data_IF_165992555931
#
_entry.id   IF_165992555931
#
_cell.length_a   1.000
_cell.length_b   1.000
_cell.length_c   1.000
_cell.angle_alpha   90.00
_cell.angle_beta   90.00
_cell.angle_gamma   90.00
#
_symmetry.space_group_name_H-M   'P 1'
#
loop_
_entity.id
_entity.type
_entity.pdbx_description
1 polymer ?
#
# COMPACT_ATOMS: atom_id res chain seq x y z
N UNK A 1 -19.11 3.48 -37.81
CA UNK A 1 -19.12 2.29 -37.00
C UNK A 1 -17.99 1.36 -37.23
N UNK A 2 -16.82 1.75 -37.99
CA UNK A 2 -15.47 0.92 -37.81
C UNK A 2 -14.85 0.83 -36.66
N UNK A 3 -14.83 1.93 -36.28
CA UNK A 3 -13.81 2.61 -35.06
C UNK A 3 -14.27 2.01 -33.78
N UNK A 4 -15.14 1.38 -33.43
CA UNK A 4 -15.89 0.92 -31.97
C UNK A 4 -15.55 -0.35 -32.11
N UNK A 5 -15.03 -1.88 -33.52
CA UNK A 5 -14.89 -3.06 -33.30
C UNK A 5 -13.31 -3.02 -33.13
N UNK A 6 -11.90 -2.04 -33.80
CA UNK A 6 -10.52 -2.68 -33.67
C UNK A 6 -10.05 -1.58 -32.57
N UNK A 7 -10.19 -0.92 -31.72
CA UNK A 7 -9.71 -0.13 -30.71
C UNK A 7 -8.71 -0.92 -29.45
N UNK A 8 -8.98 -2.67 -29.22
CA UNK A 8 -8.20 -2.94 -28.34
C UNK A 8 -7.24 -3.99 -29.27
N UNK A 9 -7.52 -4.09 -30.41
CA UNK A 9 -6.10 -5.06 -31.89
C UNK A 9 -5.29 -3.93 -32.00
N UNK A 10 -5.41 -2.87 -31.80
CA UNK A 10 -4.33 -1.99 -32.32
C UNK A 10 -3.56 -1.18 -31.04
N UNK A 11 -3.94 -1.62 -29.24
CA UNK A 11 -3.18 -1.34 -28.51
C UNK A 11 -2.14 -2.28 -28.37
N UNK A 12 -0.80 -1.69 -29.45
CA UNK A 12 0.62 -2.98 -28.97
C UNK A 12 1.16 -2.57 -27.35
N UNK A 13 0.95 -1.54 -26.78
CA UNK A 13 1.57 -1.30 -25.91
C UNK A 13 0.78 -2.24 -24.61
N UNK A 14 1.53 -2.56 -23.95
CA UNK A 14 1.32 -3.29 -22.58
C UNK A 14 0.68 -2.71 -21.36
N UNK A 15 1.07 -1.41 -21.07
CA UNK A 15 0.73 -0.71 -20.33
C UNK A 15 -0.79 -0.27 -20.56
N UNK A 16 -1.15 0.37 -21.62
CA UNK A 16 -2.08 1.07 -22.08
C UNK A 16 -3.44 -0.14 -22.14
N UNK A 17 -2.98 -1.42 -22.46
CA UNK A 17 -3.96 -2.71 -22.25
C UNK A 17 -4.27 -2.70 -21.08
N UNK A 18 -3.08 -2.62 -19.87
CA UNK A 18 -3.21 -2.58 -18.39
C UNK A 18 -4.47 -1.67 -18.04
N UNK A 19 -4.50 -0.70 -18.27
CA UNK A 19 -4.93 0.74 -17.75
C UNK A 19 -6.48 0.21 -18.33
N UNK A 20 -6.57 -0.38 -19.78
CA UNK A 20 -7.93 -0.69 -19.85
C UNK A 20 -8.40 -2.16 -19.25
N UNK A 21 -7.95 -2.66 -18.93
CA UNK A 21 -8.21 -4.06 -18.47
C UNK A 21 -8.89 -3.67 -16.74
N UNK A 22 -7.88 -2.61 -16.09
CA UNK A 22 -8.54 -1.86 -15.24
C UNK A 22 -9.54 -1.12 -15.08
N UNK A 23 -10.17 -0.54 -16.06
CA UNK A 23 -11.20 0.36 -16.17
C UNK A 23 -11.96 -0.84 -16.46
N UNK A 24 -12.37 -1.70 -16.99
CA UNK A 24 -13.55 -3.02 -17.63
C UNK A 24 -13.66 -3.51 -16.13
N UNK A 25 -12.37 -3.82 -15.05
CA UNK A 25 -12.59 -4.69 -13.57
C UNK A 25 -13.13 -3.68 -12.75
N UNK A 26 -12.60 -2.41 -12.98
CA UNK A 26 -13.58 -1.65 -11.84
C UNK A 26 -15.03 -1.83 -11.96
N UNK A 27 -15.54 -1.42 -13.30
CA UNK A 27 -16.72 -0.95 -13.88
C UNK A 27 -17.45 -2.42 -13.29
N UNK A 28 -16.59 -3.49 -13.64
CA UNK A 28 -17.71 -4.97 -13.59
C UNK A 28 -17.96 -4.99 -11.88
N UNK A 29 -16.92 -4.55 -11.25
CA UNK A 29 -16.74 -4.73 -10.15
C UNK A 29 -17.35 -3.96 -8.62
N UNK A 30 -17.72 -2.78 -9.77
CA UNK A 30 -18.68 -1.38 -8.90
C UNK A 30 -20.29 -1.71 -9.50
N UNK A 31 -20.35 -2.85 -10.47
CA UNK A 31 -21.44 -2.82 -10.77
C UNK A 31 -22.26 -4.07 -9.64
N UNK A 32 -21.51 -5.53 -9.54
CA UNK A 32 -21.46 -6.43 -8.70
C UNK A 32 -21.78 -6.04 -7.57
N UNK A 33 -20.69 -5.23 -6.80
CA UNK A 33 -20.82 -4.69 -5.27
C UNK A 33 -21.19 -3.13 -5.01
N UNK A 34 -22.35 -2.43 -5.94
CA UNK A 34 -22.87 -1.69 -5.79
C UNK A 34 -23.72 -1.73 -4.43
N UNK A 35 -24.27 -2.32 -3.89
CA UNK A 35 -24.97 -2.51 -2.36
C UNK A 35 -24.25 -2.50 -1.38
N UNK A 36 -22.93 -2.56 -1.22
CA UNK A 36 -22.08 -2.79 0.15
C UNK A 36 -21.30 -1.06 -0.84
N UNK A 37 -21.07 -0.67 -1.64
CA UNK A 37 -20.60 0.42 -1.68
C UNK A 37 -21.55 1.71 -1.09
N UNK A 38 -22.95 1.66 -1.27
CA UNK A 38 -24.21 2.75 -1.53
C UNK A 38 -24.07 2.92 0.29
N UNK A 39 -24.52 1.10 0.78
CA UNK A 39 -24.83 1.02 2.16
C UNK A 39 -23.14 1.95 3.28
N UNK A 40 -22.18 1.39 2.46
CA UNK A 40 -21.08 2.21 3.20
C UNK A 40 -20.74 1.59 4.54
N UNK A 41 -19.83 2.49 5.11
CA UNK A 41 -19.29 2.27 6.91
C UNK A 41 -20.25 3.15 7.33
N UNK A 42 -20.50 3.00 8.76
CA UNK A 42 -21.00 4.07 9.44
C UNK A 42 -19.77 5.23 9.89
N UNK A 43 -20.20 6.55 10.24
CA UNK A 43 -19.62 7.48 10.29
C UNK A 43 -18.97 7.20 11.85
N UNK A 44 -17.28 7.55 11.46
CA UNK A 44 -16.62 6.96 12.93
C UNK A 44 -16.59 8.64 13.35
N UNK A 45 -17.34 9.14 14.53
CA UNK A 45 -17.16 10.33 15.54
C UNK A 45 -16.19 10.49 16.46
N UNK A 46 -15.22 9.41 16.47
CA UNK A 46 -14.52 9.86 17.89
C UNK A 46 -13.11 9.88 17.78
N UNK A 47 -12.21 9.93 16.09
CA UNK A 47 -10.92 9.79 15.40
C UNK A 47 -10.12 9.83 16.33
N UNK A 48 -9.98 8.54 16.45
CA UNK A 48 -8.98 7.69 17.31
C UNK A 48 -8.09 7.36 17.07
N UNK A 49 -6.86 7.87 17.48
CA UNK A 49 -5.16 7.22 16.53
C UNK A 49 -4.71 6.41 17.50
N UNK A 50 -3.95 5.55 16.61
CA UNK A 50 -3.19 4.23 16.96
C UNK A 50 -1.86 4.84 16.93
N UNK A 51 -0.35 4.18 17.93
CA UNK A 51 0.63 4.33 17.90
C UNK A 51 1.56 2.94 17.48
N UNK A 52 0.41 2.23 16.74
CA UNK A 52 0.99 0.95 16.28
C UNK A 52 1.53 1.30 14.97
N UNK A 53 2.41 0.46 14.11
CA UNK A 53 2.97 0.67 13.13
C UNK A 53 3.27 -0.92 12.55
N UNK A 54 2.76 -1.37 11.12
CA UNK A 54 2.33 -2.54 11.01
C UNK A 54 3.20 -2.90 9.84
N UNK A 55 4.11 -3.74 10.51
CA UNK A 55 5.11 -4.21 9.11
C UNK A 55 4.80 -5.45 8.84
N UNK A 56 4.68 -6.18 7.48
CA UNK A 56 4.60 -7.90 7.14
C UNK A 56 5.81 -8.43 6.75
N UNK A 57 6.43 -9.51 7.40
CA UNK A 57 7.27 -10.25 6.76
C UNK A 57 7.15 -11.69 7.20
N UNK A 58 6.25 -12.45 6.36
CA UNK A 58 5.97 -13.71 7.11
C UNK A 58 6.89 -14.44 7.86
N UNK A 59 8.18 -14.46 7.59
CA UNK A 59 9.41 -15.53 7.43
C UNK A 59 9.35 -14.97 8.86
N UNK A 60 9.36 -13.92 9.76
CA UNK A 60 10.14 -13.30 10.57
C UNK A 60 11.51 -12.56 10.13
N UNK A 61 12.05 -11.38 11.30
CA UNK A 61 12.90 -10.56 11.42
C UNK A 61 14.22 -11.23 10.75
N UNK A 62 14.28 -12.22 11.62
CA UNK A 62 15.63 -12.84 11.30
C UNK A 62 15.93 -13.83 10.11
N UNK A 63 15.15 -14.14 9.22
CA UNK A 63 14.75 -14.72 7.88
C UNK A 63 15.00 -13.46 6.76
N UNK A 64 14.91 -12.37 6.82
CA UNK A 64 14.94 -11.14 6.46
C UNK A 64 16.14 -10.92 5.98
N UNK A 65 15.84 -10.52 4.26
CA UNK A 65 17.08 -9.95 3.87
C UNK A 65 17.78 -8.62 4.13
N UNK A 66 18.97 -8.37 3.91
CA UNK A 66 19.48 -6.85 4.51
C UNK A 66 18.84 -5.87 4.43
N UNK A 67 18.61 -5.51 3.01
CA UNK A 67 17.85 -4.45 2.65
C UNK A 67 16.38 -4.50 3.83
N UNK A 68 15.82 -5.57 3.67
CA UNK A 68 14.24 -5.72 4.38
C UNK A 68 14.67 -4.98 6.15
N UNK A 69 15.86 -5.37 6.56
CA UNK A 69 15.94 -5.73 8.03
C UNK A 69 16.79 -3.89 8.18
N UNK A 70 17.46 -3.70 7.35
CA UNK A 70 17.61 -1.79 7.18
C UNK A 70 16.13 -1.07 7.08
N UNK A 71 15.07 -1.61 6.45
CA UNK A 71 14.24 -1.31 6.28
C UNK A 71 13.62 -1.03 7.47
N UNK A 72 13.36 -2.01 8.41
CA UNK A 72 12.53 -2.34 9.52
C UNK A 72 13.36 -1.52 10.84
N UNK A 73 14.83 -1.31 10.59
CA UNK A 73 15.43 -1.03 11.66
C UNK A 73 15.48 0.87 11.19
N UNK A 74 15.06 1.02 10.27
CA UNK A 74 14.93 2.51 9.73
C UNK A 74 13.84 3.28 10.47
N UNK A 75 12.49 2.09 10.25
CA UNK A 75 11.23 2.36 11.22
C UNK A 75 11.70 2.68 13.09
N UNK A 76 12.29 1.79 13.59
CA UNK A 76 12.61 2.02 15.17
C UNK A 76 13.58 3.42 15.12
N UNK A 77 14.61 3.44 14.28
CA UNK A 77 15.22 4.17 14.16
C UNK A 77 14.52 5.86 14.50
N UNK A 78 13.53 5.85 13.32
CA UNK A 78 12.60 7.49 13.16
C UNK A 78 11.81 7.73 13.92
N UNK A 79 10.61 6.01 14.46
CA UNK A 79 9.58 6.70 15.28
C UNK A 79 10.10 5.42 16.80
N UNK A 80 10.56 6.37 17.35
CA UNK A 80 11.05 5.44 18.36
C UNK A 80 10.02 5.19 19.67
N UNK A 81 9.18 6.23 19.71
CA UNK A 81 7.92 6.00 20.37
C UNK A 81 6.58 5.32 19.70
N UNK A 82 6.98 5.16 18.81
CA UNK A 82 5.98 4.41 17.89
C UNK A 82 5.80 2.44 18.23
N UNK A 83 4.99 1.93 18.44
CA UNK A 83 4.90 0.25 18.62
C UNK A 83 4.81 -0.51 17.23
N UNK A 84 6.23 -0.52 16.79
CA UNK A 84 6.69 -1.34 15.22
C UNK A 84 6.38 -2.90 15.40
N UNK A 85 5.26 -3.13 15.30
CA UNK A 85 4.80 -4.89 14.76
C UNK A 85 5.54 -5.32 14.33
N UNK A 86 5.94 -6.40 13.74
CA UNK A 86 6.35 -7.25 12.43
C UNK A 86 5.43 -8.21 12.49
N UNK A 87 4.51 -8.47 11.46
CA UNK A 87 3.44 -9.23 11.57
C UNK A 87 4.12 -10.47 10.37
N UNK A 88 4.05 -11.48 11.33
CA UNK A 88 4.69 -13.52 10.68
C UNK A 88 3.58 -14.04 10.77
N UNK A 89 3.85 -15.04 10.12
CA UNK A 89 2.84 -16.13 10.17
C UNK A 89 2.41 -16.81 11.05
N UNK A 90 3.06 -16.80 12.31
CA UNK A 90 2.75 -17.33 13.50
C UNK A 90 1.75 -16.29 14.78
N UNK A 91 1.98 -14.89 14.15
CA UNK A 91 2.04 -13.88 15.37
C UNK A 91 0.72 -13.17 14.42
N UNK A 92 0.33 -13.00 13.16
CA UNK A 92 -0.55 -12.31 13.17
C UNK A 92 -2.11 -12.51 13.54
N UNK A 93 -2.54 -13.47 13.64
CA UNK A 93 -3.73 -14.03 14.42
C UNK A 93 -3.88 -13.24 16.07
N UNK A 94 -2.99 -13.38 16.21
CA UNK A 94 -3.33 -12.16 18.02
C UNK A 94 -3.36 -11.11 17.93
N UNK A 95 -3.52 -10.35 16.42
CA UNK A 95 -3.69 -9.28 16.05
C UNK A 95 -5.47 -8.89 15.20
N UNK A 96 -5.61 -9.85 14.71
CA UNK A 96 -6.87 -9.97 14.14
C UNK A 96 -6.89 -11.22 13.27
N UNK A 97 -8.45 -11.67 13.88
CA UNK A 97 -9.16 -12.72 12.66
C UNK A 97 -9.66 -12.30 11.35
N UNK A 98 -9.28 -12.98 10.87
CA UNK A 98 -9.61 -12.91 9.37
C UNK A 98 -11.84 -13.68 9.32
N UNK A 99 -11.75 -13.69 8.27
CA UNK A 99 -13.18 -14.72 8.07
C UNK A 99 -12.74 -16.32 7.69
N UNK A 100 -13.38 -16.89 8.29
CA UNK A 100 -12.45 -18.36 8.00
C UNK A 100 -12.44 -18.74 6.28
N UNK A 101 -13.04 -18.09 5.47
CA UNK A 101 -13.20 -18.39 4.25
C UNK A 101 -12.35 -17.99 3.67
N UNK A 102 -11.34 -16.89 3.87
CA UNK A 102 -10.11 -16.30 3.54
C UNK A 102 -8.75 -17.28 3.91
N UNK A 103 -8.92 -17.36 4.98
CA UNK A 103 -7.54 -18.48 5.74
C UNK A 103 -7.91 -19.56 5.42
N UNK A 104 -9.13 -20.01 5.00
CA UNK A 104 -9.09 -21.44 4.47
C UNK A 104 -8.04 -21.21 2.51
N UNK A 105 -8.65 -20.09 1.97
CA UNK A 105 -8.40 -20.08 0.65
C UNK A 105 -6.81 -19.39 0.77
N UNK A 106 -6.29 -19.04 1.44
CA UNK A 106 -5.00 -19.18 1.61
C UNK A 106 -4.23 -19.86 1.94
N UNK A 107 -4.46 -20.78 2.99
CA UNK A 107 -3.79 -22.37 3.18
C UNK A 107 -4.29 -22.96 1.62
N UNK A 108 -4.98 -22.97 1.25
CA UNK A 108 -5.11 -23.66 -0.59
C UNK A 108 -4.55 -23.02 -1.17
N UNK A 109 -3.77 -21.89 -1.07
CA UNK A 109 -3.34 -20.97 -2.50
C UNK A 109 -3.73 -20.58 -3.33
N UNK A 110 -5.48 -20.17 -2.53
CA UNK A 110 -6.17 -19.30 -3.76
C UNK A 110 -5.90 -17.92 -4.14
N UNK A 111 -5.49 -17.42 -2.47
CA UNK A 111 -5.50 -16.23 -2.30
C UNK A 111 -3.55 -15.96 -2.01
N UNK A 112 -3.01 -15.72 -3.00
CA UNK A 112 -1.34 -15.44 -3.30
C UNK A 112 -1.08 -14.51 -1.93
N UNK A 113 0.44 -14.27 -1.67
CA UNK A 113 0.89 -13.74 -0.67
C UNK A 113 0.64 -12.26 -0.82
N UNK A 114 0.42 -11.54 -1.45
CA UNK A 114 0.45 -9.85 -2.20
C UNK A 114 -0.72 -9.50 -1.69
N UNK A 115 -1.91 -10.64 -2.28
CA UNK A 115 -3.75 -10.30 -1.68
C UNK A 115 -3.95 -10.17 -0.03
N UNK A 116 -3.15 -11.30 0.17
CA UNK A 116 -3.42 -11.83 1.92
C UNK A 116 -2.54 -10.81 2.64
N UNK A 117 -1.80 -10.17 2.24
CA UNK A 117 -1.20 -8.92 2.72
C UNK A 117 -2.15 -7.66 2.70
N UNK A 118 -2.56 -7.82 1.73
CA UNK A 118 -3.41 -6.62 1.45
C UNK A 118 -4.48 -6.76 2.21
N UNK A 119 -5.35 -8.01 2.49
CA UNK A 119 -6.55 -8.16 3.33
C UNK A 119 -5.79 -8.33 5.07
N UNK A 120 -4.53 -8.20 5.49
CA UNK A 120 -4.29 -8.52 6.47
C UNK A 120 -3.86 -6.47 7.02
N UNK A 121 -3.68 -5.88 5.95
CA UNK A 121 -3.30 -4.34 6.17
C UNK A 121 -4.47 -3.40 6.15
N UNK A 122 -5.76 -3.70 5.21
CA UNK A 122 -6.68 -3.07 5.90
C UNK A 122 -7.63 -3.58 6.86
N UNK A 123 -7.55 -4.77 7.01
CA UNK A 123 -8.35 -5.47 8.20
C UNK A 123 -7.59 -4.92 9.72
N UNK A 124 -6.38 -4.85 10.23
CA UNK A 124 -5.76 -4.36 10.99
C UNK A 124 -5.76 -2.46 11.09
N UNK A 125 -5.70 -2.16 9.86
CA UNK A 125 -6.14 -0.63 9.85
C UNK A 125 -7.79 0.05 10.30
N UNK A 126 -8.55 -0.77 9.72
CA UNK A 126 -9.90 -1.06 10.37
C UNK A 126 -10.09 -0.86 11.56
N UNK A 127 -9.23 -2.01 12.00
CA UNK A 127 -9.42 -2.25 13.35
C UNK A 127 -8.89 -1.75 14.91
N UNK A 128 -7.36 -1.40 14.13
CA UNK A 128 -6.47 -0.55 15.12
C UNK A 128 -6.23 0.46 14.78
N UNK A 129 -6.53 1.08 13.78
CA UNK A 129 -5.65 2.23 13.03
C UNK A 129 -4.00 1.71 12.58
N UNK A 130 -3.29 2.87 13.23
CA UNK A 130 -1.95 3.38 13.04
C UNK A 130 -1.53 3.40 11.63
N UNK A 131 -0.21 2.57 11.31
CA UNK A 131 0.28 2.86 10.16
C UNK A 131 0.80 1.68 9.39
N UNK A 132 0.22 1.65 8.27
CA UNK A 132 0.59 0.39 7.36
C UNK A 132 2.24 0.96 6.56
N UNK A 133 3.19 -0.23 6.91
CA UNK A 133 4.50 0.30 5.82
C UNK A 133 4.87 -1.16 5.42
N UNK A 134 4.93 -1.14 4.01
CA UNK A 134 5.63 -2.28 3.70
C UNK A 134 7.33 -2.52 4.19
N UNK A 135 7.75 -4.00 4.07
CA UNK A 135 9.04 -4.00 4.50
C UNK A 135 9.80 -3.51 3.82
N UNK A 136 9.64 -3.11 2.72
CA UNK A 136 10.81 -2.66 1.59
C UNK A 136 10.96 -0.96 1.41
N UNK A 137 10.25 -0.47 2.31
CA UNK A 137 10.41 1.39 2.76
C UNK A 137 10.96 1.48 3.59
N UNK A 138 12.35 2.36 3.27
CA UNK A 138 12.96 3.35 4.28
C UNK A 138 12.78 4.32 5.00
N UNK A 139 12.84 4.05 5.93
CA UNK A 139 12.12 5.45 6.50
C UNK A 139 13.66 6.50 7.20
N UNK A 140 13.09 8.17 7.24
CA UNK A 140 14.15 8.84 6.93
C UNK A 140 13.80 9.86 7.48
N UNK A 141 13.07 10.35 7.66
CA UNK A 141 12.41 11.61 8.32
C UNK A 141 11.31 11.63 9.26
N UNK A 142 11.93 11.85 10.67
CA UNK A 142 10.61 11.70 11.92
C UNK A 142 9.37 12.98 11.72
N UNK A 143 9.50 13.93 10.60
CA UNK A 143 8.32 15.14 11.22
C UNK A 143 7.26 14.20 9.83
N UNK A 144 7.69 14.27 9.02
CA UNK A 144 7.14 13.32 7.76
C UNK A 144 6.18 12.19 8.59
N UNK A 145 6.25 11.73 9.50
CA UNK A 145 5.63 10.12 10.22
C UNK A 145 4.98 11.00 11.35
N UNK A 146 4.95 11.63 12.30
CA UNK A 146 4.25 12.58 13.24
C UNK A 146 3.38 13.57 12.25
N UNK A 147 3.94 14.05 10.93
CA UNK A 147 2.53 14.82 10.29
C UNK A 147 1.33 13.76 9.92
N UNK A 148 2.28 12.37 9.01
CA UNK A 148 1.16 11.37 8.57
C UNK A 148 0.27 11.08 9.75
N UNK A 149 0.53 10.66 10.76
CA UNK A 149 0.15 9.91 11.93
C UNK A 149 -1.26 10.46 12.77
N UNK A 150 -1.15 12.32 12.28
CA UNK A 150 -2.04 12.99 12.44
C UNK A 150 -3.33 13.44 11.66
N UNK A 151 -3.34 12.75 10.60
CA UNK A 151 -4.33 12.77 9.30
C UNK A 151 -5.47 11.59 9.47
N UNK A 152 -6.26 11.71 9.68
CA UNK A 152 -7.19 10.68 9.66
C UNK A 152 -7.44 9.41 8.84
N UNK A 153 -6.64 10.02 7.37
CA UNK A 153 -6.44 9.08 6.44
C UNK A 153 -5.18 9.98 5.71
N UNK A 154 -3.92 9.05 5.58
CA UNK A 154 -3.04 9.60 4.53
C UNK A 154 -2.17 8.50 3.79
N UNK A 155 -2.40 8.37 2.64
CA UNK A 155 -1.80 7.69 1.30
C UNK A 155 -0.81 8.29 0.22
N UNK A 156 -0.36 7.67 -0.84
CA UNK A 156 0.27 8.60 -1.46
C UNK A 156 -0.60 8.54 -2.54
N UNK A 157 -0.60 9.64 -3.28
CA UNK A 157 -1.78 9.99 -4.26
C UNK A 157 -1.38 9.83 -5.69
N UNK A 158 -2.10 8.77 -6.41
CA UNK A 158 -1.69 9.04 -8.06
C UNK A 158 -1.77 9.98 -8.85
N UNK A 159 -0.99 11.12 -8.67
CA UNK A 159 -1.29 12.67 -9.23
C UNK A 159 -1.22 12.44 -10.48
N UNK A 160 -2.66 12.89 -11.68
CA UNK A 160 -2.90 12.96 -12.81
C UNK A 160 -2.94 14.66 -13.23
N UNK A 161 -1.92 15.22 -13.86
CA UNK A 161 -2.13 16.17 -14.56
C UNK A 161 -3.31 16.36 -15.19
N UNK A 162 -4.60 15.88 -15.64
CA UNK A 162 -5.71 15.85 -16.00
C UNK A 162 -6.79 15.58 -15.80
N UNK A 163 -7.88 15.77 -16.66
CA UNK A 163 -9.07 15.53 -15.86
C UNK A 163 -9.32 13.71 -16.10
N UNK A 164 -8.86 13.43 -15.26
CA UNK A 164 -9.16 11.17 -14.43
C UNK A 164 -9.67 11.65 -13.20
N UNK A 165 -10.93 12.02 -13.08
CA UNK A 165 -11.89 11.55 -11.80
C UNK A 165 -12.00 9.97 -11.82
N UNK A 166 -12.33 9.54 -13.18
CA UNK A 166 -12.78 7.97 -13.29
C UNK A 166 -11.39 7.56 -13.11
N UNK A 167 -9.82 7.55 -12.78
CA UNK A 167 -9.28 6.77 -12.65
C UNK A 167 -9.21 5.56 -12.06
N UNK A 168 -8.88 4.24 -12.45
CA UNK A 168 -9.17 3.17 -11.36
C UNK A 168 -8.44 2.70 -10.52
N UNK A 169 -7.26 3.52 -10.66
CA UNK A 169 -6.15 4.01 -8.91
C UNK A 169 -5.73 4.73 -9.34
N UNK A 170 -6.35 5.51 -7.89
CA UNK A 170 -5.74 7.03 -7.20
C UNK A 170 -4.93 6.73 -6.63
N UNK A 171 -4.56 5.82 -5.53
CA UNK A 171 -2.88 5.60 -4.54
C UNK A 171 -2.48 4.62 -4.89
N UNK A 172 -1.38 4.54 -3.68
CA UNK A 172 -0.47 3.30 -3.13
C UNK A 172 -1.28 3.06 -2.08
N UNK A 173 -0.48 1.90 -1.83
CA UNK A 173 -1.02 0.81 -0.44
C UNK A 173 0.34 0.26 0.36
N UNK A 174 1.09 1.02 -0.20
CA UNK A 174 2.61 0.45 0.76
C UNK A 174 3.19 0.88 1.58
N UNK A 175 2.36 2.43 1.90
CA UNK A 175 1.94 3.09 2.86
C UNK A 175 0.54 3.66 3.02
N UNK A 176 0.15 3.48 4.30
CA UNK A 176 -1.09 4.04 4.76
C UNK A 176 -1.14 4.28 5.90
N UNK A 177 -1.68 5.60 6.67
CA UNK A 177 -1.80 5.72 8.01
C UNK A 177 -2.74 6.02 8.18
N UNK A 178 -3.74 5.87 9.42
CA UNK A 178 -5.59 6.17 9.33
C UNK A 178 -5.77 5.72 10.14
N UNK A 179 -6.28 6.99 10.87
CA UNK A 179 -7.71 6.60 12.10
C UNK A 179 -7.85 4.96 12.28
N UNK A 180 -8.79 4.69 13.90
CA UNK A 180 -9.87 3.89 14.20
C UNK A 180 -10.80 3.89 13.21
N UNK A 181 -11.51 2.68 12.34
CA UNK A 181 -12.79 2.90 12.18
C UNK A 181 -13.00 4.10 10.96
N UNK A 182 -12.07 4.38 10.31
CA UNK A 182 -11.91 5.12 8.93
C UNK A 182 -12.87 4.52 8.05
N UNK A 183 -13.73 5.24 7.58
CA UNK A 183 -14.76 4.61 6.93
C UNK A 183 -14.60 4.29 5.33
N UNK A 184 -13.20 5.00 4.91
CA UNK A 184 -12.98 4.93 3.36
C UNK A 184 -12.10 3.45 3.86
N UNK A 185 -11.76 3.21 5.04
CA UNK A 185 -10.89 1.89 5.46
C UNK A 185 -11.59 0.85 5.40
N UNK A 186 -12.58 0.62 6.35
CA UNK A 186 -13.68 -0.25 6.68
C UNK A 186 -14.13 -0.62 4.77
N UNK A 187 -14.92 0.55 4.43
CA UNK A 187 -15.57 -0.23 3.03
C UNK A 187 -14.36 -0.40 2.31
N UNK A 188 -12.91 -0.38 2.16
CA UNK A 188 -12.45 -1.11 1.31
C UNK A 188 -12.30 -2.26 2.09
N UNK A 189 -12.34 -2.63 2.79
CA UNK A 189 -12.03 -3.63 3.73
C UNK A 189 -13.15 -5.16 3.67
N UNK A 190 -14.58 -4.47 3.38
CA UNK A 190 -15.53 -4.97 3.37
C UNK A 190 -15.78 -5.36 1.95
N UNK A 191 -15.27 -4.58 0.95
CA UNK A 191 -15.32 -5.27 -0.31
C UNK A 191 -14.40 -6.16 -0.55
N UNK A 192 -13.27 -6.28 -0.57
CA UNK A 192 -12.24 -7.20 -0.25
C UNK A 192 -12.42 -8.28 0.25
N UNK A 193 -13.81 -8.54 1.56
CA UNK A 193 -14.44 -9.41 2.51
C UNK A 193 -15.11 -10.20 1.10
N UNK A 194 -16.34 -9.64 0.14
CA UNK A 194 -17.02 -9.96 -0.40
C UNK A 194 -16.92 -10.28 -1.32
N UNK A 195 -15.46 -9.33 -1.91
CA UNK A 195 -14.68 -10.37 -3.51
C UNK A 195 -14.47 -11.42 -2.92
N UNK A 196 -13.34 -11.90 -2.23
CA UNK A 196 -13.12 -13.60 -1.36
C UNK A 196 -13.67 -14.06 -0.97
N UNK A 197 -14.86 -13.44 -0.49
CA UNK A 197 -16.41 -14.79 -0.55
C UNK A 197 -16.58 -15.73 -2.26
N UNK A 198 -16.68 -14.69 -3.04
CA UNK A 198 -17.45 -14.74 -3.96
C UNK A 198 -16.22 -15.64 -5.32
N UNK A 199 -15.29 -15.20 -4.77
CA UNK A 199 -13.98 -15.69 -6.19
C UNK A 199 -12.76 -16.42 -5.15
N UNK A 200 -12.39 -17.12 -6.00
CA UNK A 200 -10.95 -18.21 -5.76
C UNK A 200 -9.86 -17.62 -6.20
N UNK A 201 -10.10 -16.45 -7.55
CA UNK A 201 -8.75 -15.97 -7.77
C UNK A 201 -8.78 -14.35 -7.85
N UNK A 202 -7.85 -13.89 -8.11
CA UNK A 202 -7.61 -12.40 -8.44
C UNK A 202 -8.03 -12.10 -9.88
N UNK A 203 -9.41 -11.35 -10.34
CA UNK A 203 -9.40 -11.07 -11.92
C UNK A 203 -8.34 -10.23 -12.14
N UNK A 204 -7.85 -9.35 -11.00
CA UNK A 204 -6.52 -8.19 -11.21
C UNK A 204 -5.99 -8.20 -10.45
N UNK A 205 -4.59 -8.05 -10.54
CA UNK A 205 -3.92 -7.54 -9.67
C UNK A 205 -3.64 -6.39 -8.60
N UNK A 206 -4.52 -5.78 -8.86
CA UNK A 206 -4.58 -3.77 -8.31
C UNK A 206 -5.99 -4.37 -7.66
N UNK A 207 -6.53 -5.36 -7.82
CA UNK A 207 -7.63 -5.51 -6.87
C UNK A 207 -8.34 -4.84 -6.06
N UNK A 208 -7.28 -4.38 -4.56
CA UNK A 208 -7.06 -3.89 -3.32
C UNK A 208 -7.17 -2.49 -3.80
N UNK A 209 -6.60 -1.75 -4.87
CA UNK A 209 -6.65 -0.52 -5.54
C UNK A 209 -7.91 0.31 -6.51
N UNK A 210 -8.53 -0.62 -6.91
CA UNK A 210 -9.69 -0.85 -7.64
C UNK A 210 -10.79 -0.01 -6.46
N UNK A 211 -11.36 -1.30 -5.39
CA UNK A 211 -12.19 -1.27 -4.06
C UNK A 211 -11.71 -0.01 -3.44
N UNK A 212 -10.28 0.23 -3.07
CA UNK A 212 -10.06 1.46 -2.03
C UNK A 212 -10.70 2.52 -3.24
N UNK A 213 -10.16 2.54 -4.56
CA UNK A 213 -10.92 3.60 -5.29
C UNK A 213 -12.43 4.08 -5.54
N UNK A 214 -13.17 2.88 -5.27
CA UNK A 214 -14.65 3.01 -5.05
C UNK A 214 -14.90 3.60 -3.66
N UNK A 215 -14.28 3.12 -2.64
CA UNK A 215 -14.35 3.66 -1.25
C UNK A 215 -14.16 5.04 -1.15
N UNK A 216 -12.90 5.30 -1.51
CA UNK A 216 -12.57 7.17 -1.95
C UNK A 216 -13.96 7.94 -2.66
N UNK A 217 -14.40 7.33 -3.45
CA UNK A 217 -15.41 7.75 -4.48
C UNK A 217 -16.68 7.66 -3.82
N UNK A 218 -17.07 6.85 -2.66
CA UNK A 218 -18.09 6.62 -1.49
C UNK A 218 -18.07 7.79 -0.40
N UNK A 219 -16.79 8.07 -0.29
CA UNK A 219 -16.32 9.46 0.63
C UNK A 219 -15.63 10.12 -0.11
N UNK A 220 -16.28 11.08 -0.79
CA UNK A 220 -15.81 11.95 -1.59
C UNK A 220 -14.52 13.07 -0.79
N UNK A 221 -15.59 13.39 0.54
CA UNK A 221 -15.54 14.51 1.33
C UNK A 221 -13.88 14.33 1.96
N UNK A 222 -13.94 13.16 2.63
CA UNK A 222 -12.51 12.64 3.26
C UNK A 222 -11.33 12.38 2.54
N UNK A 223 -11.95 11.88 0.97
CA UNK A 223 -10.23 11.73 0.32
C UNK A 223 -10.35 13.60 -0.49
N UNK A 224 -10.68 14.14 0.00
CA UNK A 224 -10.13 15.69 -0.34
C UNK A 224 -9.76 16.22 0.53
N UNK A 225 -10.17 16.21 1.57
CA UNK A 225 -8.99 16.58 2.62
C UNK A 225 -7.61 15.75 3.19
N UNK A 226 -7.68 14.57 2.33
CA UNK A 226 -6.49 14.12 2.39
C UNK A 226 -5.23 14.57 1.28
N UNK A 227 -3.85 15.41 2.15
CA UNK A 227 -3.03 16.00 1.82
C UNK A 227 -2.28 15.38 0.59
N UNK A 228 -2.03 15.45 -0.82
CA UNK A 228 -1.98 14.99 -1.90
C UNK A 228 -0.09 15.15 -2.02
N UNK A 229 -0.21 14.39 -1.64
CA UNK A 229 1.19 13.71 -1.25
C UNK A 229 1.90 12.74 -2.58
N UNK A 230 2.36 13.38 -4.09
CA UNK A 230 2.63 12.37 -4.49
C UNK A 230 3.49 11.22 -4.30
N UNK A 231 2.91 9.85 -5.44
CA UNK A 231 3.68 8.85 -5.12
C UNK A 231 4.75 8.38 -5.94
N UNK A 232 5.47 9.55 -6.56
CA UNK A 232 6.70 9.29 -7.80
C UNK A 232 7.89 9.84 -6.75
N UNK A 233 7.73 10.54 -5.78
CA UNK A 233 9.02 11.06 -5.28
C UNK A 233 9.49 9.96 -4.13
N UNK A 234 8.68 8.94 -3.55
CA UNK A 234 9.15 8.07 -2.26
C UNK A 234 9.89 6.99 -3.06
N UNK A 235 10.09 7.05 -4.76
CA UNK A 235 10.25 6.02 -5.74
C UNK A 235 11.73 5.93 -6.14
N UNK A 236 11.81 8.16 -5.92
CA UNK A 236 13.15 8.43 -6.68
C UNK A 236 14.41 7.41 -6.40
N UNK A 237 14.43 6.77 -5.02
CA UNK A 237 15.92 6.54 -4.40
C UNK A 237 15.68 4.91 -5.02
N UNK A 238 14.76 3.94 -5.07
CA UNK A 238 14.86 2.92 -5.64
C UNK A 238 15.67 2.98 -7.09
N UNK A 239 15.38 3.68 -7.94
CA UNK A 239 15.92 3.41 -9.22
C UNK A 239 17.51 4.08 -9.00
N UNK A 240 17.67 4.84 -8.22
CA UNK A 240 19.34 4.98 -8.19
C UNK A 240 19.89 3.91 -7.14
N UNK A 241 19.21 3.02 -6.90
CA UNK A 241 20.05 2.22 -5.16
C UNK A 241 21.30 1.10 -5.65
N UNK A 242 20.98 1.53 -7.23
CA UNK A 242 22.49 0.84 -7.43
C UNK A 242 23.59 1.64 -8.06
N UNK A 243 23.38 2.86 -7.82
CA UNK A 243 24.61 3.90 -8.34
C UNK A 243 25.27 4.02 -7.09
N UNK A 244 26.66 4.81 -7.13
CA UNK A 244 27.42 4.98 -6.36
C UNK A 244 27.14 6.02 -5.87
N UNK A 245 27.41 6.23 -4.55
CA UNK A 245 27.03 7.28 -3.53
C UNK A 245 27.64 8.01 -3.34
N UNK A 246 26.67 9.08 -3.60
CA UNK A 246 27.48 10.54 -3.50
C UNK A 246 26.30 11.63 -2.04
N UNK A 247 27.40 12.27 -1.10
CA UNK A 247 26.67 12.95 -0.47
C UNK A 247 25.54 13.90 -0.57
N UNK A 248 26.05 14.82 -1.61
CA UNK A 248 24.95 15.45 -2.33
C UNK A 248 23.85 15.30 -2.94
N UNK A 249 23.96 14.00 -4.26
CA UNK A 249 22.94 13.45 -4.27
C UNK A 249 21.94 12.83 -2.99
N UNK A 250 22.63 11.82 -2.52
CA UNK A 250 21.71 11.91 -1.43
C UNK A 250 21.55 12.49 -0.39
N UNK A 251 21.78 13.93 -0.34
CA UNK A 251 20.59 14.52 0.41
C UNK A 251 19.45 15.45 -0.39
N UNK A 252 19.45 15.31 -1.29
CA UNK A 252 18.56 16.01 -2.70
C UNK A 252 17.51 14.62 -2.74
N UNK A 253 17.78 13.10 -2.22
CA UNK A 253 16.85 12.21 -2.32
C UNK A 253 16.16 12.25 -1.12
N UNK A 254 17.08 11.97 -0.05
CA UNK A 254 16.45 12.31 1.30
C UNK A 254 14.99 13.52 1.28
N UNK A 255 15.59 14.67 0.91
CA UNK A 255 14.70 16.30 1.07
C UNK A 255 13.51 15.67 -0.19
N UNK A 256 13.49 14.62 -1.19
CA UNK A 256 12.47 14.24 -1.86
C UNK A 256 11.00 13.90 -1.21
N UNK A 257 11.14 12.76 -0.10
CA UNK A 257 10.52 12.25 1.00
C UNK A 257 10.85 12.10 2.22
N UNK A 258 10.56 11.69 3.37
CA UNK A 258 10.75 11.26 4.42
C UNK A 258 10.35 9.70 4.35
N UNK A 259 10.31 8.76 3.54
CA UNK A 259 9.92 7.64 3.35
C UNK A 259 10.49 7.30 1.81
N UNK A 260 11.15 6.09 2.03
CA UNK A 260 11.51 5.80 0.69
C UNK A 260 10.94 4.13 -0.12
N UNK A 261 10.17 4.02 -1.19
CA UNK A 261 9.66 2.53 -1.40
C UNK A 261 11.00 1.82 -2.30
N UNK A 262 11.23 1.07 -1.56
CA UNK A 262 12.36 0.08 -2.08
C UNK A 262 11.44 -0.92 -3.27
N UNK A 263 12.50 -2.16 -3.76
CA UNK A 263 12.58 -3.12 -3.99
C UNK A 263 13.76 -4.18 -3.77
N UNK A 264 13.45 -5.39 -3.86
CA UNK A 264 14.36 -6.18 -3.09
C UNK A 264 14.71 -7.36 -4.32
N UNK A 265 14.15 -7.02 -5.38
CA UNK A 265 14.40 -8.10 -6.64
C UNK A 265 15.67 -8.39 -7.30
N UNK A 266 16.12 -7.56 -6.97
CA UNK A 266 17.81 -7.03 -7.62
C UNK A 266 19.24 -7.67 -6.95
N UNK A 267 19.79 -8.12 -7.64
CA UNK A 267 21.03 -8.60 -7.15
C UNK A 267 21.85 -7.61 -6.77
N UNK A 268 22.68 -7.49 -5.38
CA UNK A 268 22.70 -6.37 -5.35
C UNK A 268 24.75 -6.70 -4.74
N UNK A 269 24.82 -8.11 -4.86
CA UNK A 269 25.85 -8.91 -4.24
C UNK A 269 27.41 -7.76 -4.91
N UNK A 270 27.38 -7.60 -5.88
CA UNK A 270 28.61 -6.88 -6.50
C UNK A 270 28.72 -5.70 -5.78
N UNK A 271 27.74 -4.98 -5.13
CA UNK A 271 28.29 -3.21 -4.80
C UNK A 271 28.61 -3.13 -3.87
N UNK A 272 29.65 -2.24 -4.11
CA UNK A 272 31.12 -1.74 -2.89
C UNK A 272 30.61 -0.51 -2.01
N UNK A 273 30.55 0.47 -3.34
CA UNK A 273 29.60 2.07 -2.91
C UNK A 273 29.03 2.48 -3.25
N UNK A 274 27.90 1.49 -3.53
CA UNK A 274 26.86 2.05 -4.25
C UNK A 274 25.48 2.97 -2.77
N UNK A 275 23.89 3.40 -2.95
CA UNK A 275 23.39 3.98 -2.36
C UNK A 275 22.60 2.84 -1.27
N UNK A 276 22.69 1.46 -2.03
CA UNK A 276 22.11 0.24 -1.50
C UNK A 276 23.42 -0.09 0.20
N UNK A 277 24.62 0.04 -0.38
CA UNK A 277 25.72 0.02 0.83
C UNK A 277 25.51 1.16 1.55
N UNK A 278 25.29 2.01 1.62
CA UNK A 278 25.10 3.43 2.28
C UNK A 278 23.96 2.96 3.16
N UNK A 279 22.88 2.66 2.59
CA UNK A 279 21.54 2.18 3.78
C UNK A 279 21.73 1.29 4.94
N UNK A 280 22.59 -0.05 4.95
CA UNK A 280 22.75 -1.26 4.68
C UNK A 280 23.93 -0.76 6.07
N UNK A 281 24.90 0.16 5.57
CA UNK A 281 25.97 0.71 6.25
C UNK A 281 25.16 1.74 7.68
N UNK A 282 24.23 2.38 7.51
CA UNK A 282 23.39 3.22 8.22
C UNK A 282 22.73 2.52 9.07
N UNK A 283 21.90 1.45 8.69
CA UNK A 283 20.64 0.44 9.67
C UNK A 283 21.31 -0.68 10.02
N UNK A 284 22.01 -1.57 10.02
CA UNK A 284 22.49 -2.65 9.74
C UNK A 284 23.72 -2.98 11.18
#
# INVERSE_FOLDING_TARGET
TIRKKNSLLYIKDRDAKTVVYQYKDYKKLYTKYKMIIDRGAAPNSNHEFSDKVWVCWFQGYESAPPLVKACINSMHKVMPEKEIIILTKTNYKQYIELPDYIEEKFEKGKIGMAHFSDLLRISLLAKWGGMWIDSTALCTDEDFFRHASKQRLFVFKQLNLGNREEAPIIASNWFISSEIENPIVILTRDLLYAYWKDYDYAINYFIFHLFFAMACRRYENEWESIPAFNNSSPHMLMFELKRDYSSERWEQLMKMSGIHKLQRYDDYSDLKKSNYCKILDTYL
#
